data_IF_374474796011
#
_entry.id   IF_374474796011
#
_cell.length_a   1.000
_cell.length_b   1.000
_cell.length_c   1.000
_cell.angle_alpha   90.00
_cell.angle_beta   90.00
_cell.angle_gamma   90.00
#
_symmetry.space_group_name_H-M   'P 1'
#
loop_
_entity.id
_entity.type
_entity.pdbx_description
1 polymer ?
#
# COMPACT_ATOMS: atom_id res chain seq x y z
N UNK A 1 15.94 4.49 -23.45
CA UNK A 1 15.73 4.46 -22.28
C UNK A 1 16.64 5.63 -21.93
N UNK A 2 15.91 6.61 -21.81
CA UNK A 2 16.83 7.94 -21.48
C UNK A 2 16.36 8.38 -19.79
N UNK A 3 17.86 8.94 -19.59
CA UNK A 3 18.46 9.43 -17.98
C UNK A 3 16.83 10.45 -17.58
N UNK A 4 16.34 10.69 -16.42
CA UNK A 4 15.75 11.67 -15.85
C UNK A 4 16.71 13.19 -16.26
N UNK A 5 16.07 14.30 -16.59
CA UNK A 5 16.60 15.73 -16.71
C UNK A 5 17.28 16.41 -15.43
N UNK A 6 17.02 15.60 -14.34
CA UNK A 6 16.74 15.74 -12.69
C UNK A 6 18.06 15.55 -12.23
N UNK A 7 18.94 14.77 -12.95
CA UNK A 7 19.99 13.99 -11.84
C UNK A 7 19.60 12.60 -11.12
N UNK A 8 18.59 12.91 -11.09
CA UNK A 8 18.01 11.56 -9.74
C UNK A 8 17.38 10.51 -10.62
N UNK A 9 17.63 9.74 -9.62
CA UNK A 9 17.60 7.93 -10.09
C UNK A 9 16.10 8.17 -10.04
N UNK A 10 15.40 6.91 -11.20
CA UNK A 10 13.63 6.83 -11.16
C UNK A 10 13.04 6.53 -9.39
N UNK A 11 14.14 6.28 -8.93
CA UNK A 11 13.22 4.91 -7.58
C UNK A 11 13.00 7.26 -6.90
N UNK A 12 14.16 7.73 -7.04
CA UNK A 12 14.35 9.13 -6.14
C UNK A 12 12.91 10.03 -6.95
N UNK A 13 12.54 10.15 -7.82
CA UNK A 13 11.99 10.79 -8.50
C UNK A 13 10.44 9.86 -8.01
N UNK A 14 10.08 8.81 -7.95
CA UNK A 14 9.26 8.10 -7.59
C UNK A 14 8.91 8.45 -6.20
N UNK A 15 9.46 8.18 -5.33
CA UNK A 15 9.78 8.63 -4.21
C UNK A 15 9.21 10.07 -3.31
N UNK A 16 9.51 11.21 -4.67
CA UNK A 16 9.11 12.39 -4.12
C UNK A 16 7.71 12.46 -4.96
N UNK A 17 7.24 11.85 -6.01
CA UNK A 17 5.95 11.94 -6.24
C UNK A 17 5.09 11.41 -5.05
N UNK A 18 4.96 10.53 -4.59
CA UNK A 18 4.86 9.81 -3.13
C UNK A 18 4.71 10.63 -2.38
N UNK A 19 5.75 11.22 -1.52
CA UNK A 19 5.38 11.59 -0.48
C UNK A 19 4.81 13.23 -1.12
N UNK A 20 4.44 13.77 -2.41
CA UNK A 20 3.86 14.92 -2.87
C UNK A 20 2.42 14.31 -2.63
N UNK A 21 1.90 13.18 -3.07
CA UNK A 21 0.66 12.36 -2.16
C UNK A 21 0.31 12.01 -1.55
N UNK A 22 1.42 12.21 -0.50
CA UNK A 22 1.44 11.54 0.75
C UNK A 22 1.69 10.05 1.56
N UNK A 23 2.03 9.73 0.33
CA UNK A 23 1.74 7.88 0.38
C UNK A 23 3.60 7.61 0.12
N UNK A 24 3.20 6.28 0.72
CA UNK A 24 4.70 5.37 0.56
C UNK A 24 4.67 4.00 0.39
N UNK A 25 5.51 3.09 -0.62
CA UNK A 25 5.54 1.83 -0.25
C UNK A 25 5.79 1.65 1.29
N UNK A 26 5.04 0.25 1.94
CA UNK A 26 4.95 -0.15 2.78
C UNK A 26 5.52 -1.54 2.45
N UNK A 27 5.87 -2.39 3.12
CA UNK A 27 6.22 -3.82 2.85
C UNK A 27 6.29 -4.78 3.95
N UNK A 28 5.29 -5.82 4.26
CA UNK A 28 5.26 -6.42 5.07
C UNK A 28 5.65 -8.04 5.21
N UNK A 29 6.00 -9.32 5.79
CA UNK A 29 6.20 -10.08 5.25
C UNK A 29 4.76 -10.83 6.32
N UNK A 30 3.87 -11.34 5.39
CA UNK A 30 2.63 -11.63 5.69
C UNK A 30 2.38 -13.19 5.56
N UNK A 31 1.47 -14.20 6.25
CA UNK A 31 1.69 -15.58 6.35
C UNK A 31 0.61 -15.91 4.52
N UNK A 32 0.98 -16.78 4.14
CA UNK A 32 0.84 -17.18 2.80
C UNK A 32 -0.42 -17.15 2.69
N UNK A 33 -1.37 -18.13 3.94
CA UNK A 33 -2.86 -18.24 4.19
C UNK A 33 -3.42 -16.70 4.04
N UNK A 34 -3.13 -15.46 4.78
CA UNK A 34 -3.16 -14.44 4.65
C UNK A 34 -3.13 -13.45 3.28
N UNK A 35 -2.20 -13.96 2.41
CA UNK A 35 -1.97 -12.85 1.44
C UNK A 35 -2.83 -13.74 0.25
N UNK A 36 -3.28 -14.83 0.57
CA UNK A 36 -4.34 -15.98 -0.01
C UNK A 36 -5.51 -14.74 -0.25
N UNK A 37 -6.09 -15.16 1.04
CA UNK A 37 -7.27 -14.39 1.71
C UNK A 37 -7.51 -12.82 1.12
N UNK A 38 -6.31 -12.48 1.17
CA UNK A 38 -6.44 -11.18 0.81
C UNK A 38 -6.56 -11.16 -0.66
N UNK A 39 -6.40 -11.81 -1.62
CA UNK A 39 -6.58 -11.91 -3.06
C UNK A 39 -7.77 -12.14 -3.31
N UNK A 40 -8.87 -13.04 -2.71
CA UNK A 40 -9.64 -13.28 -2.92
C UNK A 40 -10.69 -12.31 -2.91
N UNK A 41 -10.45 -11.95 -1.35
CA UNK A 41 -11.87 -10.56 -0.99
C UNK A 41 -11.24 -9.21 -1.99
N UNK A 42 -10.20 -8.93 -2.81
CA UNK A 42 -9.72 -8.43 -3.94
C UNK A 42 -10.83 -8.71 -4.75
N UNK A 43 -10.75 -10.08 -5.36
CA UNK A 43 -11.57 -10.80 -6.12
C UNK A 43 -12.98 -10.31 -6.20
N UNK A 44 -13.38 -10.69 -4.95
CA UNK A 44 -14.80 -10.46 -4.73
C UNK A 44 -15.52 -9.20 -4.18
N UNK A 45 -14.62 -8.06 -3.63
CA UNK A 45 -15.24 -7.09 -3.21
C UNK A 45 -14.67 -6.08 -4.48
N UNK A 46 -13.96 -6.56 -5.73
CA UNK A 46 -13.80 -5.19 -6.90
C UNK A 46 -12.64 -4.60 -6.16
N UNK A 47 -12.37 -4.55 -4.71
CA UNK A 47 -11.55 -3.48 -4.16
C UNK A 47 -10.21 -3.47 -4.35
N UNK A 48 -9.11 -2.70 -4.78
CA UNK A 48 -7.71 -2.97 -4.62
C UNK A 48 -7.80 -3.07 -3.04
N UNK A 49 -6.07 -4.51 -3.15
CA UNK A 49 -5.76 -5.04 -2.23
C UNK A 49 -5.32 -3.72 -1.40
N UNK A 50 -4.24 -2.81 -1.38
CA UNK A 50 -4.44 -1.52 -0.59
C UNK A 50 -5.25 -0.96 -0.02
N UNK A 51 -6.79 -1.23 -0.65
CA UNK A 51 -7.78 -0.26 -0.16
C UNK A 51 -8.71 -1.45 0.94
N UNK A 52 -8.46 -2.56 0.90
CA UNK A 52 -8.72 -3.66 1.53
C UNK A 52 -8.12 -3.63 3.04
N UNK A 53 -6.68 -3.48 2.83
CA UNK A 53 -5.84 -3.07 4.16
C UNK A 53 -6.31 -2.29 4.79
N UNK A 54 -6.14 -0.95 4.37
CA UNK A 54 -6.43 0.43 4.39
C UNK A 54 -7.78 0.29 5.67
N UNK A 55 -8.93 -0.11 4.90
CA UNK A 55 -9.95 -0.33 5.74
C UNK A 55 -10.16 -1.71 6.70
N UNK A 56 -9.51 -2.88 6.53
CA UNK A 56 -9.10 -3.53 7.98
C UNK A 56 -8.14 -2.58 8.81
N UNK A 57 -7.15 -1.88 8.93
CA UNK A 57 -6.71 -0.98 9.57
C UNK A 57 -7.44 -0.29 10.34
N UNK A 58 -8.25 0.46 9.63
CA UNK A 58 -8.96 1.46 10.40
C UNK A 58 -10.23 0.78 11.56
N UNK A 59 -10.89 -0.10 10.72
CA UNK A 59 -11.38 -1.25 11.50
C UNK A 59 -10.78 -1.89 12.62
N UNK A 60 -9.82 -2.31 12.80
CA UNK A 60 -9.09 -2.60 13.59
C UNK A 60 -8.61 -1.51 14.84
N UNK A 61 -8.57 -0.45 14.37
CA UNK A 61 -7.90 0.86 15.56
C UNK A 61 -9.43 1.37 15.81
N UNK A 62 -10.76 0.74 15.32
CA UNK A 62 -11.84 1.46 15.74
C UNK A 62 -12.66 0.50 16.73
N UNK A 63 -12.02 -0.69 16.51
CA UNK A 63 -12.53 -2.16 17.47
C UNK A 63 -11.63 -1.85 18.69
N UNK A 64 -10.39 -1.91 18.24
CA UNK A 64 -9.49 -1.89 20.01
C UNK A 64 -9.17 -0.91 20.59
N UNK A 65 -9.87 0.39 20.21
CA UNK A 65 -9.96 1.84 20.89
C UNK A 65 -8.79 2.18 21.47
N UNK A 66 -7.78 2.26 20.38
CA UNK A 66 -6.21 2.63 20.85
C UNK A 66 -7.02 3.72 21.59
N UNK A 67 -6.73 3.84 22.41
CA UNK A 67 -6.95 5.06 23.78
C UNK A 67 -5.81 5.64 23.89
#
# INVERSE_FOLDING_TARGET
MGRPKSGLTLQELQAKSDKKRGVRLQSYKLHEETIALLAQLSEQTGLSKTQIVSEGIKLFAETNKVA
#
